data_IF_991941674493
#
_entry.id   IF_991941674493
#
_cell.length_a   1.000
_cell.length_b   1.000
_cell.length_c   1.000
_cell.angle_alpha   90.00
_cell.angle_beta   90.00
_cell.angle_gamma   90.00
#
_symmetry.space_group_name_H-M   'P 1'
#
loop_
_entity.id
_entity.type
_entity.pdbx_description
1 polymer ?
#
# COMPACT_ATOMS: atom_id res chain seq x y z
N UNK A 1 21.32 -1.28 18.87
CA UNK A 1 20.37 -1.83 19.75
C UNK A 1 18.64 -1.25 19.85
N UNK A 2 17.99 -2.24 19.50
CA UNK A 2 16.36 -2.06 19.88
C UNK A 2 16.19 -0.64 20.66
N UNK A 3 16.85 -0.74 22.08
CA UNK A 3 16.66 0.27 23.39
C UNK A 3 17.75 1.13 22.94
N UNK A 4 18.82 1.51 22.28
CA UNK A 4 19.17 2.65 21.77
C UNK A 4 18.25 3.55 20.92
N UNK A 5 17.76 3.26 19.31
CA UNK A 5 16.90 3.56 19.35
C UNK A 5 15.35 4.30 19.74
N UNK A 6 14.77 3.51 21.08
CA UNK A 6 13.75 3.65 21.79
C UNK A 6 13.79 4.79 22.33
N UNK A 7 15.54 5.07 23.15
CA UNK A 7 16.18 6.31 23.62
C UNK A 7 16.04 7.33 22.36
N UNK A 8 16.82 6.99 21.30
CA UNK A 8 16.72 8.41 20.40
C UNK A 8 15.24 8.88 20.28
N UNK A 9 13.93 7.84 20.09
CA UNK A 9 12.92 8.59 19.53
C UNK A 9 12.24 9.41 21.30
N UNK A 10 12.39 9.07 22.12
CA UNK A 10 12.14 9.47 23.11
C UNK A 10 12.95 10.72 23.61
N UNK A 11 14.47 11.07 22.98
CA UNK A 11 14.78 12.30 23.46
C UNK A 11 14.70 13.56 22.34
N UNK A 12 14.64 12.83 20.99
CA UNK A 12 13.76 13.69 19.63
C UNK A 12 12.68 14.37 20.31
N UNK A 13 11.68 13.36 20.60
CA UNK A 13 10.35 14.28 21.15
C UNK A 13 10.19 14.92 22.20
N UNK A 14 11.27 15.05 23.35
CA UNK A 14 11.31 15.76 24.31
C UNK A 14 12.74 16.87 24.23
N UNK A 15 12.99 16.86 23.28
CA UNK A 15 13.41 18.38 22.41
C UNK A 15 12.79 19.24 21.75
N UNK A 16 11.31 18.41 21.47
CA UNK A 16 10.65 19.27 20.08
C UNK A 16 10.01 20.36 21.45
N UNK A 17 10.21 21.37 21.11
CA UNK A 17 9.53 23.07 21.71
C UNK A 17 8.11 22.71 21.47
N UNK A 18 7.96 22.33 20.12
CA UNK A 18 5.94 22.08 19.94
C UNK A 18 6.27 20.71 18.88
N UNK A 19 5.40 20.23 19.28
CA UNK A 19 5.17 18.56 18.93
C UNK A 19 4.10 19.11 17.49
N UNK A 20 4.59 18.67 16.24
CA UNK A 20 4.05 18.25 14.77
C UNK A 20 2.90 17.77 15.22
N UNK A 21 1.52 18.06 14.64
CA UNK A 21 -0.18 17.47 14.34
C UNK A 21 0.20 15.79 14.61
N UNK A 22 1.15 15.15 13.22
CA UNK A 22 1.22 13.90 12.95
C UNK A 22 2.67 13.50 12.83
N UNK A 23 3.24 12.70 13.68
CA UNK A 23 4.83 11.95 13.65
C UNK A 23 5.04 10.89 13.75
N UNK A 24 5.64 10.15 12.71
CA UNK A 24 5.18 8.65 12.51
C UNK A 24 6.95 8.26 12.53
N UNK A 25 7.17 6.96 12.89
CA UNK A 25 8.48 6.26 13.11
C UNK A 25 8.45 4.86 11.94
N UNK A 26 9.53 5.17 11.18
CA UNK A 26 9.12 3.78 10.22
C UNK A 26 10.72 3.17 10.96
N UNK A 27 10.64 1.86 11.14
CA UNK A 27 12.24 0.98 10.72
C UNK A 27 12.29 0.05 10.29
N UNK A 28 13.11 0.27 8.98
CA UNK A 28 13.41 -0.74 8.31
C UNK A 28 14.49 -1.95 8.57
N UNK A 29 14.64 -3.41 9.20
CA UNK A 29 15.14 -3.93 9.29
C UNK A 29 16.00 -4.56 7.92
N UNK A 30 16.78 -4.18 8.07
CA UNK A 30 18.17 -4.72 7.10
C UNK A 30 19.07 -5.03 7.20
N UNK A 31 19.27 -5.22 8.92
CA UNK A 31 20.43 -5.41 9.77
C UNK A 31 20.30 -6.86 9.85
N UNK A 32 21.40 -7.51 9.44
CA UNK A 32 22.34 -9.48 9.67
C UNK A 32 22.69 -9.30 10.97
N UNK A 33 22.76 -10.30 11.78
CA UNK A 33 23.77 -10.58 12.82
C UNK A 33 24.79 -11.16 12.57
N UNK A 34 26.16 -10.42 12.76
CA UNK A 34 27.29 -11.32 12.04
C UNK A 34 27.53 -10.64 10.43
N UNK A 35 27.34 -9.52 10.04
CA UNK A 35 26.87 -9.04 8.66
C UNK A 35 28.26 -8.90 8.21
N UNK A 36 29.14 -9.30 6.98
CA UNK A 36 30.32 -9.21 6.43
C UNK A 36 30.49 -7.76 5.96
N UNK A 37 29.34 -7.01 6.05
CA UNK A 37 29.61 -5.27 5.36
C UNK A 37 29.18 -4.46 6.40
N UNK A 38 29.37 -3.51 6.59
CA UNK A 38 28.56 -2.33 7.74
C UNK A 38 27.12 -1.75 6.80
N UNK A 39 27.20 -2.09 5.57
CA UNK A 39 25.53 -2.18 4.76
C UNK A 39 24.74 -3.45 5.26
N UNK A 40 25.20 -4.24 5.72
CA UNK A 40 24.66 -5.56 5.98
C UNK A 40 24.18 -5.58 7.54
N UNK A 41 24.87 -4.72 8.14
CA UNK A 41 25.01 -4.50 9.85
C UNK A 41 23.94 -3.60 9.94
N UNK A 42 23.51 -2.44 8.77
CA UNK A 42 22.63 -1.26 9.08
C UNK A 42 21.11 -1.55 8.78
N UNK A 43 20.77 -0.89 9.49
CA UNK A 43 19.42 -0.77 9.42
C UNK A 43 18.65 0.80 9.23
N UNK A 44 17.64 0.85 7.93
CA UNK A 44 17.30 2.32 8.19
C UNK A 44 16.12 2.99 8.75
N UNK A 45 16.23 3.59 9.38
CA UNK A 45 14.98 4.60 10.35
C UNK A 45 14.92 6.23 10.32
N UNK A 46 13.76 6.10 9.91
CA UNK A 46 12.73 7.33 9.31
C UNK A 46 12.07 7.74 10.24
N UNK A 47 11.29 9.18 10.55
CA UNK A 47 11.10 10.13 11.05
C UNK A 47 10.26 10.77 10.11
N UNK A 48 8.99 10.44 9.77
CA UNK A 48 8.14 11.67 8.92
C UNK A 48 7.07 12.55 9.93
N UNK A 49 6.88 13.96 9.57
CA UNK A 49 6.36 14.66 10.45
C UNK A 49 5.20 15.11 9.70
N UNK A 50 4.13 15.83 9.82
CA UNK A 50 3.15 16.50 9.15
C UNK A 50 2.67 17.42 9.82
N UNK A 51 2.42 18.75 9.30
CA UNK A 51 1.66 20.03 10.29
C UNK A 51 1.32 20.98 8.93
N UNK A 52 0.08 21.76 9.35
CA UNK A 52 -0.80 22.84 8.70
C UNK A 52 0.88 23.55 8.65
N UNK A 53 1.11 24.11 10.01
CA UNK A 53 1.92 24.96 9.97
C UNK A 53 3.57 24.69 9.24
N UNK A 54 3.86 25.05 8.13
CA UNK A 54 4.93 24.66 7.56
C UNK A 54 6.88 25.13 8.72
N UNK A 55 6.02 25.82 9.74
CA UNK A 55 7.48 26.99 10.17
C UNK A 55 7.50 25.02 11.81
N UNK A 56 6.37 24.85 11.85
CA UNK A 56 6.60 23.37 12.56
C UNK A 56 7.17 22.32 12.01
N UNK A 57 7.28 21.76 10.87
CA UNK A 57 7.98 20.56 9.96
C UNK A 57 9.22 21.19 9.51
N UNK A 58 9.57 22.60 9.32
CA UNK A 58 10.63 22.98 9.45
C UNK A 58 11.58 22.83 9.94
N UNK A 59 12.34 24.22 10.24
CA UNK A 59 13.77 24.17 10.80
C UNK A 59 13.14 23.90 12.41
N UNK A 60 12.59 24.44 12.76
CA UNK A 60 11.92 23.37 14.24
C UNK A 60 11.83 22.19 14.66
N UNK A 61 11.72 21.67 13.46
CA UNK A 61 12.01 20.12 14.19
C UNK A 61 13.21 19.74 13.44
N UNK A 62 13.77 19.86 12.32
CA UNK A 62 15.08 19.46 12.02
C UNK A 62 16.47 19.62 13.07
N UNK A 63 16.03 21.31 13.55
CA UNK A 63 17.39 21.42 14.23
C UNK A 63 17.27 20.23 15.47
N UNK A 64 16.22 19.73 15.74
CA UNK A 64 16.63 18.96 17.10
C UNK A 64 16.27 17.93 16.63
N UNK A 65 16.50 17.28 15.52
CA UNK A 65 17.04 16.31 15.23
C UNK A 65 18.43 16.38 15.01
N UNK A 66 19.00 17.16 14.53
CA UNK A 66 20.48 17.74 14.30
C UNK A 66 21.34 17.95 15.39
N UNK A 67 20.99 18.54 16.51
CA UNK A 67 21.45 18.78 17.69
C UNK A 67 21.62 17.24 18.40
N UNK A 68 20.81 16.61 18.50
CA UNK A 68 20.90 15.31 19.07
C UNK A 68 21.59 14.50 18.33
N UNK A 69 22.35 14.76 17.38
CA UNK A 69 23.00 13.79 15.84
C UNK A 69 24.26 13.26 16.99
N UNK A 70 25.05 14.24 17.41
CA UNK A 70 26.16 14.48 17.91
C UNK A 70 26.17 13.72 19.56
N UNK A 71 24.65 13.70 20.23
CA UNK A 71 24.40 12.96 21.67
C UNK A 71 23.82 12.09 21.47
N UNK A 72 23.59 11.33 20.49
CA UNK A 72 22.71 10.00 20.30
C UNK A 72 23.41 9.21 20.24
N UNK A 73 23.31 7.68 19.73
CA UNK A 73 23.76 6.13 19.86
C UNK A 73 25.17 6.50 19.41
N UNK A 74 25.98 5.45 19.18
CA UNK A 74 27.33 5.17 18.74
C UNK A 74 26.46 4.47 17.24
N UNK A 75 27.39 4.75 16.38
CA UNK A 75 27.09 4.12 14.84
C UNK A 75 25.97 4.88 13.83
N UNK A 76 25.17 6.26 15.03
CA UNK A 76 24.66 7.25 14.02
C UNK A 76 25.04 7.91 13.15
N UNK A 77 24.27 7.40 12.06
CA UNK A 77 24.36 8.82 10.61
C UNK A 77 23.11 8.27 10.22
N UNK A 78 23.27 9.69 9.22
CA UNK A 78 22.06 10.08 8.87
C UNK A 78 22.50 10.23 6.95
N UNK A 79 21.42 9.77 6.28
CA UNK A 79 21.06 9.42 4.34
C UNK A 79 21.71 10.71 4.06
N UNK A 80 20.89 11.94 5.00
CA UNK A 80 20.58 13.12 3.98
C UNK A 80 20.74 14.23 4.90
N UNK A 81 21.18 15.66 4.88
CA UNK A 81 20.49 16.20 5.94
C UNK A 81 19.10 16.48 5.88
N UNK A 82 18.59 16.58 6.78
CA UNK A 82 16.92 16.98 7.34
C UNK A 82 16.81 18.62 6.28
N UNK A 83 16.13 18.39 5.33
CA UNK A 83 15.23 19.42 4.84
C UNK A 83 13.97 20.33 5.11
N UNK A 84 13.55 21.36 4.84
CA UNK A 84 12.36 21.63 4.74
C UNK A 84 11.07 20.98 4.94
N UNK A 85 10.27 21.29 5.41
CA UNK A 85 8.65 20.60 4.58
C UNK A 85 8.18 20.91 3.40
N UNK A 86 7.82 19.99 2.78
CA UNK A 86 7.28 20.29 1.23
C UNK A 86 5.23 20.02 1.46
N UNK A 87 4.96 20.60 0.91
CA UNK A 87 3.57 20.56 0.24
C UNK A 87 3.39 18.81 -0.90
N UNK A 88 2.17 18.56 -0.06
CA UNK A 88 1.50 17.19 -1.11
C UNK A 88 0.12 17.11 -1.21
N UNK A 89 0.22 16.83 -2.95
CA UNK A 89 -1.34 16.77 -3.10
C UNK A 89 -2.16 15.27 -2.24
N UNK A 90 -3.25 16.01 -2.11
CA UNK A 90 -4.62 15.10 -1.49
C UNK A 90 -5.27 14.54 -2.66
N UNK A 91 -5.54 13.49 -3.64
CA UNK A 91 -6.21 12.71 -4.36
C UNK A 91 -7.95 12.97 -3.48
N UNK A 92 -9.05 13.89 -4.38
CA UNK A 92 -9.83 13.29 -3.99
C UNK A 92 -10.80 13.21 -5.01
N UNK A 93 -11.59 12.12 -5.23
CA UNK A 93 -12.50 11.33 -6.40
C UNK A 93 -13.37 12.03 -6.64
N UNK A 94 -13.98 13.40 -7.55
CA UNK A 94 -15.23 13.82 -7.93
C UNK A 94 -16.70 13.20 -9.17
N UNK A 95 -17.70 13.23 -8.87
CA UNK A 95 -18.39 12.57 -10.15
C UNK A 95 -19.14 14.12 -10.67
N UNK A 96 -18.69 13.64 -12.07
CA UNK A 96 -19.75 14.68 -12.88
C UNK A 96 -20.94 14.05 -13.54
N UNK A 97 -22.17 14.17 -13.94
CA UNK A 97 -23.11 14.40 -14.83
C UNK A 97 -21.96 13.75 -16.42
N UNK A 98 -22.28 12.47 -16.91
CA UNK A 98 -21.40 12.36 -18.24
C UNK A 98 -21.47 13.36 -19.40
N UNK A 99 -22.59 14.29 -19.30
CA UNK A 99 -22.99 14.98 -20.03
C UNK A 99 -22.62 16.00 -20.49
N UNK A 100 -21.62 16.47 -19.06
CA UNK A 100 -20.98 17.51 -19.00
C UNK A 100 -20.02 17.80 -19.27
N UNK A 101 -19.44 16.31 -19.60
CA UNK A 101 -17.67 16.08 -20.37
C UNK A 101 -18.06 16.05 -21.60
N UNK A 102 -17.57 16.74 -22.53
CA UNK A 102 -17.41 16.04 -23.85
C UNK A 102 -16.13 15.27 -24.13
N UNK A 103 -16.84 14.06 -24.84
CA UNK A 103 -15.50 13.51 -25.57
C UNK A 103 -15.47 13.52 -26.96
N UNK A 104 -14.69 13.76 -27.20
CA UNK A 104 -13.79 13.69 -28.66
C UNK A 104 -13.27 12.68 -29.21
N UNK A 105 -13.26 12.31 -30.21
CA UNK A 105 -12.50 11.35 -30.92
C UNK A 105 -11.69 12.08 -32.09
N UNK A 106 -10.37 12.05 -31.95
CA UNK A 106 -9.70 12.84 -33.30
C UNK A 106 -8.93 11.74 -33.91
N UNK A 107 -9.23 12.10 -35.29
CA UNK A 107 -8.63 11.42 -36.41
C UNK A 107 -7.50 11.38 -36.93
N UNK A 108 -6.21 10.65 -37.14
CA UNK A 108 -5.18 10.92 -37.76
C UNK A 108 -5.06 12.45 -38.87
N UNK A 109 -5.82 12.58 -39.77
CA UNK A 109 -6.20 13.62 -40.14
C UNK A 109 -6.33 14.85 -39.58
N UNK A 110 -6.48 14.94 -38.03
CA UNK A 110 -6.96 15.84 -37.36
C UNK A 110 -8.85 16.19 -37.46
N UNK A 111 -9.52 15.52 -37.99
CA UNK A 111 -10.82 15.41 -38.12
C UNK A 111 -11.15 15.25 -36.48
N UNK A 112 -11.96 15.88 -36.08
CA UNK A 112 -12.91 15.94 -34.60
C UNK A 112 -14.37 15.80 -34.69
N UNK A 113 -14.40 14.74 -34.45
CA UNK A 113 -15.88 13.67 -33.89
C UNK A 113 -16.41 13.59 -32.55
N UNK A 114 -17.69 14.55 -32.37
CA UNK A 114 -17.68 14.59 -31.06
C UNK A 114 -18.58 12.86 -30.72
N UNK A 115 -18.26 12.44 -29.41
CA UNK A 115 -19.08 10.92 -29.14
C UNK A 115 -20.13 11.23 -28.26
N UNK A 116 -21.44 11.23 -28.50
CA UNK A 116 -22.28 11.29 -27.28
C UNK A 116 -22.15 10.24 -26.11
N UNK A 117 -22.89 10.81 -25.31
CA UNK A 117 -22.98 9.90 -24.03
C UNK A 117 -23.85 8.36 -24.55
N UNK A 118 -24.13 7.53 -23.97
CA UNK A 118 -24.65 6.29 -24.34
C UNK A 118 -26.56 6.61 -23.51
N UNK A 119 -27.52 6.46 -24.68
CA UNK A 119 -29.00 7.04 -24.52
C UNK A 119 -29.60 5.87 -23.64
N UNK A 120 -28.63 4.65 -23.34
CA UNK A 120 -28.74 3.58 -22.08
C UNK A 120 -28.04 3.43 -21.45
N UNK A 121 -28.29 3.28 -19.98
CA UNK A 121 -27.11 2.61 -19.02
C UNK A 121 -27.80 1.63 -18.28
N UNK A 122 -27.06 0.67 -18.38
CA UNK A 122 -27.26 -0.42 -17.07
C UNK A 122 -26.83 -0.07 -15.57
N UNK A 123 -27.77 -0.27 -14.46
CA UNK A 123 -27.96 -0.30 -13.26
C UNK A 123 -26.37 -1.12 -12.70
N UNK A 124 -25.61 -0.78 -12.15
CA UNK A 124 -24.96 -2.01 -11.55
C UNK A 124 -25.18 -2.83 -10.68
N UNK A 125 -26.57 -2.40 -10.34
CA UNK A 125 -27.25 -3.55 -8.82
C UNK A 125 -27.72 -3.87 -9.52
N UNK A 126 -28.36 -4.29 -10.72
CA UNK A 126 -29.25 -5.10 -11.81
C UNK A 126 -28.06 -6.21 -12.56
N UNK A 127 -26.92 -6.29 -12.27
CA UNK A 127 -25.24 -6.91 -12.51
C UNK A 127 -25.57 -8.18 -11.37
N UNK A 128 -25.92 -9.31 -11.96
CA UNK A 128 -25.56 -10.66 -11.27
C UNK A 128 -24.56 -11.19 -10.59
N UNK A 129 -23.59 -10.99 -9.65
CA UNK A 129 -22.34 -11.40 -9.21
C UNK A 129 -22.26 -12.65 -10.21
N UNK A 130 -20.77 -13.24 -10.09
CA UNK A 130 -20.63 -13.90 -11.46
C UNK A 130 -20.15 -15.37 -9.41
N UNK A 131 -21.19 -16.56 -10.34
CA UNK A 131 -21.05 -17.60 -9.51
C UNK A 131 -19.49 -18.38 -9.07
N UNK A 132 -19.73 -18.53 -7.49
CA UNK A 132 -18.21 -18.96 -6.86
C UNK A 132 -18.74 -20.82 -7.78
N UNK A 133 -16.98 -21.06 -7.99
CA UNK A 133 -17.02 -22.68 -9.07
C UNK A 133 -17.43 -23.75 -7.02
N UNK A 134 -17.72 -24.29 -6.98
CA UNK A 134 -16.82 -25.81 -6.64
C UNK A 134 -16.38 -25.81 -6.12
N UNK A 135 -15.57 -25.99 -4.69
CA UNK A 135 -14.74 -26.37 -4.31
C UNK A 135 -13.61 -27.38 -4.89
N UNK A 136 -12.14 -27.24 -4.86
CA UNK A 136 -11.87 -28.97 -5.16
C UNK A 136 -12.47 -29.58 -4.65
N UNK A 137 -11.44 -30.97 -4.88
CA UNK A 137 -11.67 -32.32 -4.14
C UNK A 137 -11.05 -32.49 -2.88
N UNK A 138 -11.75 -32.78 -1.64
CA UNK A 138 -10.51 -32.47 -0.33
C UNK A 138 -9.28 -33.39 -0.50
N UNK A 139 -8.04 -33.40 -0.65
CA UNK A 139 -6.79 -33.72 -0.97
C UNK A 139 -5.73 -33.29 0.45
N UNK A 140 -4.78 -34.04 0.58
CA UNK A 140 -3.69 -34.03 0.96
C UNK A 140 -3.04 -32.44 0.73
N UNK A 141 -3.18 -31.45 1.81
CA UNK A 141 -2.61 -30.49 1.17
C UNK A 141 -0.96 -30.19 1.61
N UNK A 142 -0.30 -29.16 1.20
CA UNK A 142 1.00 -28.80 1.77
C UNK A 142 1.04 -27.35 1.71
N UNK A 143 1.62 -27.08 3.20
CA UNK A 143 1.88 -25.47 3.11
C UNK A 143 3.19 -25.03 2.89
N UNK A 144 2.61 -23.99 1.60
CA UNK A 144 3.29 -23.96 0.77
C UNK A 144 3.07 -21.90 0.72
N UNK A 145 4.31 -20.77 -0.15
CA UNK A 145 3.91 -19.52 -0.19
C UNK A 145 2.62 -19.87 -0.79
N UNK A 146 1.85 -18.73 -1.67
CA UNK A 146 0.96 -18.38 -2.30
C UNK A 146 1.31 -18.84 -3.82
N UNK A 147 2.33 -17.50 -3.79
CA UNK A 147 3.16 -17.51 -5.13
C UNK A 147 3.78 -18.87 -6.10
N UNK A 148 3.70 -20.06 -4.99
CA UNK A 148 3.45 -21.53 -5.88
C UNK A 148 2.93 -21.57 -6.76
N UNK A 149 1.46 -21.05 -6.69
CA UNK A 149 0.95 -21.44 -7.67
C UNK A 149 -0.35 -20.30 -8.35
N UNK A 150 -0.09 -19.14 -7.83
CA UNK A 150 -0.96 -17.77 -8.04
C UNK A 150 0.38 -16.55 -8.37
N UNK A 151 0.01 -15.73 -9.46
CA UNK A 151 0.45 -14.49 -10.00
C UNK A 151 -0.12 -13.82 -9.05
N UNK A 152 0.28 -12.35 -8.75
CA UNK A 152 -0.92 -11.38 -8.25
C UNK A 152 0.05 -10.14 -8.56
N UNK A 153 -0.73 -9.16 -8.31
CA UNK A 153 -0.66 -7.73 -8.69
C UNK A 153 -1.36 -6.37 -8.02
N UNK A 154 -0.63 -5.64 -7.63
CA UNK A 154 -0.84 -4.62 -6.68
C UNK A 154 -1.00 -3.02 -6.96
N UNK A 155 -1.81 -2.49 -6.58
CA UNK A 155 -1.00 -0.78 -6.62
C UNK A 155 -2.25 0.29 -6.24
N UNK A 156 -1.72 1.36 -6.06
CA UNK A 156 -2.51 2.38 -5.70
C UNK A 156 -3.98 2.50 -5.79
N UNK A 157 -5.59 3.35 -5.24
CA UNK A 157 -6.16 3.42 -6.34
C UNK A 157 -6.66 4.92 -5.01
N UNK A 158 -6.18 5.86 -5.10
CA UNK A 158 -6.27 7.38 -4.41
C UNK A 158 -5.44 6.88 -2.46
N UNK A 159 -6.65 6.81 -1.99
CA UNK A 159 -6.75 6.55 -0.32
C UNK A 159 -6.80 4.93 -0.19
N UNK A 160 -6.91 4.25 -1.06
CA UNK A 160 -7.03 2.92 -1.32
C UNK A 160 -5.99 1.97 -1.71
N UNK A 161 -5.98 0.26 -1.83
CA UNK A 161 -4.96 -0.05 -3.00
C UNK A 161 -6.20 -1.38 -3.35
N UNK A 162 -5.48 -1.91 -4.97
CA UNK A 162 -6.19 -3.49 -5.03
C UNK A 162 -5.02 -4.48 -4.99
N UNK A 163 -5.55 -5.28 -5.18
CA UNK A 163 -4.52 -6.83 -5.25
C UNK A 163 -5.16 -7.51 -5.91
N UNK A 164 -4.74 -7.41 -7.23
CA UNK A 164 -5.44 -9.13 -8.30
C UNK A 164 -4.40 -9.64 -7.88
N UNK A 165 -4.91 -11.12 -8.00
CA UNK A 165 -5.00 -12.58 -7.68
C UNK A 165 -4.96 -13.65 -9.18
N UNK A 166 -4.18 -14.27 -9.28
CA UNK A 166 -5.06 -15.40 -10.59
C UNK A 166 -3.75 -15.89 -10.53
N UNK A 167 -4.50 -17.35 -11.36
CA UNK A 167 -3.98 -18.49 -11.20
C UNK A 167 -4.05 -19.38 -12.47
N UNK A 168 -3.09 -20.35 -13.29
CA UNK A 168 -3.16 -20.55 -14.81
C UNK A 168 -4.29 -21.71 -14.97
N UNK A 169 -4.76 -22.24 -14.34
CA UNK A 169 -5.59 -23.48 -14.09
C UNK A 169 -6.94 -23.89 -13.89
N UNK A 170 -8.05 -24.24 -13.82
CA UNK A 170 -9.57 -24.41 -13.37
C UNK A 170 -9.30 -25.28 -12.31
N UNK A 171 -8.51 -26.18 -11.71
CA UNK A 171 -8.46 -26.53 -10.46
C UNK A 171 -7.59 -25.66 -9.30
N UNK A 172 -7.04 -25.08 -9.63
CA UNK A 172 -6.24 -23.80 -8.96
C UNK A 172 -7.43 -22.85 -9.15
N UNK A 173 -8.38 -22.27 -10.21
CA UNK A 173 -9.38 -21.10 -9.72
C UNK A 173 -10.38 -22.19 -8.93
N UNK A 174 -10.48 -22.94 -9.05
CA UNK A 174 -11.76 -23.78 -8.27
C UNK A 174 -10.88 -23.32 -6.31
N UNK A 175 -9.64 -23.95 -6.37
CA UNK A 175 -9.28 -23.53 -4.55
C UNK A 175 -9.32 -22.10 -4.45
N UNK A 176 -8.22 -21.10 -5.50
CA UNK A 176 -8.50 -19.71 -5.28
C UNK A 176 -9.90 -18.66 -4.79
N UNK A 177 -10.84 -19.16 -5.75
CA UNK A 177 -11.97 -18.85 -5.06
C UNK A 177 -12.97 -19.03 -4.31
N UNK A 178 -12.64 -20.55 -3.87
CA UNK A 178 -13.08 -20.78 -2.76
C UNK A 178 -12.27 -20.23 -1.02
N UNK A 179 -10.76 -20.78 -1.26
CA UNK A 179 -9.94 -20.28 -0.15
C UNK A 179 -9.66 -19.15 0.30
N UNK A 180 -9.52 -18.43 -1.03
CA UNK A 180 -8.83 -16.55 -0.70
C UNK A 180 -10.10 -15.76 -0.67
N UNK A 181 -10.59 -16.31 0.54
CA UNK A 181 -11.98 -15.16 0.70
C UNK A 181 -11.57 -13.87 1.89
N UNK A 182 -12.16 -12.79 2.00
CA UNK A 182 -11.72 -11.53 2.74
C UNK A 182 -11.32 -12.32 3.98
N UNK A 183 -11.42 -12.97 5.02
CA UNK A 183 -11.30 -13.71 5.87
C UNK A 183 -9.73 -14.28 6.21
N UNK A 184 -9.82 -14.52 4.92
CA UNK A 184 -8.56 -15.10 4.62
C UNK A 184 -7.06 -14.29 4.21
N UNK A 185 -8.02 -13.07 3.58
CA UNK A 185 -6.78 -12.09 3.26
C UNK A 185 -6.65 -11.23 4.14
N UNK A 186 -7.28 -11.37 5.05
CA UNK A 186 -7.36 -10.91 6.68
C UNK A 186 -6.15 -11.16 7.62
N UNK A 187 -6.25 -12.37 7.79
CA UNK A 187 -5.02 -13.31 8.03
C UNK A 187 -4.03 -13.45 7.48
N UNK A 188 -4.17 -13.41 6.46
CA UNK A 188 -2.28 -13.20 5.95
C UNK A 188 -1.72 -11.48 5.55
N UNK A 189 -2.86 -10.68 5.70
CA UNK A 189 -2.47 -9.46 5.35
C UNK A 189 -3.11 -8.53 6.60
N UNK A 190 -1.76 -8.95 7.94
CA UNK A 190 -2.51 -8.29 9.27
C UNK A 190 -3.09 -6.90 8.80
N UNK A 191 -2.19 -5.96 8.48
CA UNK A 191 -2.45 -4.47 8.75
C UNK A 191 -3.56 -4.28 7.85
N UNK A 192 -4.26 -5.22 7.30
CA UNK A 192 -5.61 -4.88 6.50
C UNK A 192 -6.55 -5.39 7.14
N UNK A 193 -6.69 -5.91 8.30
CA UNK A 193 -7.63 -6.58 9.11
C UNK A 193 -8.45 -6.03 9.56
N UNK A 194 -8.74 -4.56 10.04
CA UNK A 194 -9.66 -3.75 10.63
C UNK A 194 -10.41 -2.75 9.29
N UNK A 195 -9.86 -3.07 7.75
CA UNK A 195 -10.00 -2.37 6.58
C UNK A 195 -11.40 -2.64 6.10
N UNK A 196 -12.19 -1.80 5.39
CA UNK A 196 -13.14 -2.45 4.60
C UNK A 196 -12.45 -2.88 3.44
N UNK A 197 -13.02 -4.54 3.07
CA UNK A 197 -12.34 -5.21 1.90
C UNK A 197 -13.26 -5.29 0.58
N UNK A 198 -13.50 -4.94 -0.43
CA UNK A 198 -14.22 -5.55 -1.53
C UNK A 198 -13.50 -6.56 -2.03
N UNK A 199 -14.19 -7.75 -2.59
CA UNK A 199 -13.77 -8.81 -3.44
C UNK A 199 -14.70 -9.23 -4.24
N UNK A 200 -13.57 -9.45 -5.11
CA UNK A 200 -14.86 -9.44 -6.66
C UNK A 200 -13.76 -10.75 -7.37
N UNK A 201 -14.54 -11.39 -7.99
CA UNK A 201 -14.29 -12.61 -9.12
C UNK A 201 -14.45 -12.32 -10.39
N UNK A 202 -12.99 -12.81 -10.99
CA UNK A 202 -13.09 -12.94 -12.58
C UNK A 202 -12.86 -14.23 -12.82
N UNK A 203 -13.89 -14.35 -13.61
CA UNK A 203 -14.07 -16.21 -13.89
C UNK A 203 -13.00 -15.93 -14.90
N UNK A 204 -13.11 -15.82 -16.05
CA UNK A 204 -12.85 -15.15 -17.50
C UNK A 204 -10.96 -15.56 -17.57
N UNK A 205 -10.79 -14.77 -16.06
CA UNK A 205 -9.55 -14.55 -16.39
C UNK A 205 -8.84 -15.32 -14.99
N UNK A 206 -9.70 -16.34 -14.59
CA UNK A 206 -9.17 -17.36 -13.42
C UNK A 206 -8.64 -16.30 -11.70
N UNK A 207 -9.17 -15.04 -11.71
CA UNK A 207 -9.04 -14.00 -11.08
C UNK A 207 -9.85 -13.74 -10.03
N UNK A 208 -9.35 -13.38 -8.84
CA UNK A 208 -9.89 -12.47 -7.63
C UNK A 208 -9.45 -11.25 -7.28
N UNK A 209 -10.08 -10.00 -7.61
CA UNK A 209 -9.82 -9.38 -6.90
C UNK A 209 -10.07 -8.31 -5.68
N UNK A 210 -9.34 -7.53 -5.26
CA UNK A 210 -9.36 -7.03 -3.85
C UNK A 210 -9.50 -5.79 -3.98
N UNK A 211 -9.94 -5.25 -3.32
CA UNK A 211 -9.78 -3.59 -2.84
C UNK A 211 -9.71 -3.19 -1.18
N UNK A 212 -9.10 -2.60 -0.94
CA UNK A 212 -8.49 -2.25 0.96
C UNK A 212 -8.59 -1.21 0.82
N UNK A 213 -9.68 -0.73 1.24
CA UNK A 213 -10.01 0.81 1.67
C UNK A 213 -9.00 1.16 2.24
N UNK A 214 -9.04 2.44 2.32
CA UNK A 214 -7.87 3.44 3.32
C UNK A 214 -6.63 2.73 3.55
N UNK A 215 -6.14 1.77 3.44
CA UNK A 215 -4.55 0.91 3.49
C UNK A 215 -3.58 2.02 3.10
N UNK A 216 -4.04 3.05 2.38
CA UNK A 216 -2.91 4.17 2.04
C UNK A 216 -2.96 5.32 2.48
N UNK A 217 -4.09 5.71 3.11
CA UNK A 217 -4.56 6.66 4.08
C UNK A 217 -5.19 8.07 3.04
N UNK A 218 -4.39 9.03 2.94
CA UNK A 218 -4.67 10.18 2.26
C UNK A 218 -4.00 9.78 0.55
N UNK A 219 -3.35 9.17 0.33
CA UNK A 219 -2.60 8.40 -0.84
C UNK A 219 -1.34 8.44 -0.68
N UNK A 220 -0.68 7.99 -1.71
CA UNK A 220 0.65 7.95 -2.25
C UNK A 220 1.65 8.76 -1.77
N UNK A 221 1.57 10.46 -1.93
CA UNK A 221 2.04 11.21 -1.65
C UNK A 221 2.13 11.54 0.19
N UNK A 222 1.11 11.58 0.62
CA UNK A 222 0.99 11.07 2.40
C UNK A 222 1.82 10.13 3.33
N UNK A 223 1.94 8.56 2.56
CA UNK A 223 2.30 7.83 2.94
C UNK A 223 3.62 7.86 3.50
N UNK A 224 4.17 7.55 4.35
CA UNK A 224 5.59 6.84 5.27
C UNK A 224 6.16 5.74 4.82
N UNK A 225 5.46 4.87 4.31
CA UNK A 225 5.99 3.34 4.44
C UNK A 225 6.48 3.28 2.93
N UNK A 226 7.35 2.15 3.18
CA UNK A 226 8.58 1.71 2.33
C UNK A 226 7.92 1.52 0.94
N UNK A 227 6.62 1.33 0.78
CA UNK A 227 5.63 0.58 -0.11
C UNK A 227 4.64 1.82 -0.66
N UNK A 228 4.93 3.00 -0.76
CA UNK A 228 3.77 3.91 -0.93
C UNK A 228 2.85 3.71 -1.65
N UNK A 229 2.77 3.09 -2.75
CA UNK A 229 1.95 3.04 -4.21
C UNK A 229 1.44 1.52 -3.79
N UNK A 230 1.67 0.74 -2.82
CA UNK A 230 1.25 -0.53 -2.54
C UNK A 230 1.30 -1.60 -3.53
N UNK A 231 2.92 -1.17 -4.85
CA UNK A 231 3.06 -2.15 -5.40
C UNK A 231 3.79 -3.51 -5.16
N UNK A 232 4.48 -3.32 -3.78
CA UNK A 232 5.01 -4.71 -3.36
C UNK A 232 3.81 -5.48 -2.61
N UNK A 233 2.54 -4.78 -2.15
CA UNK A 233 1.55 -5.25 -1.58
C UNK A 233 1.44 -6.95 -2.31
N UNK A 234 0.98 -6.98 -3.15
CA UNK A 234 0.99 -8.24 -3.89
C UNK A 234 1.84 -9.25 -3.92
N UNK A 235 2.99 -8.89 -4.17
CA UNK A 235 4.21 -9.84 -3.32
C UNK A 235 4.63 -10.16 -2.38
N UNK A 236 4.32 -9.04 -1.31
CA UNK A 236 4.14 -9.57 0.04
C UNK A 236 3.21 -11.13 0.22
N UNK A 237 1.44 -10.38 -0.13
CA UNK A 237 0.59 -11.62 -0.20
C UNK A 237 1.09 -13.08 -0.74
N UNK A 238 2.12 -12.88 -2.16
CA UNK A 238 2.39 -14.33 -2.67
C UNK A 238 3.03 -14.76 -2.06
N UNK A 239 3.98 -14.35 -1.16
CA UNK A 239 4.91 -14.64 -0.05
C UNK A 239 4.39 -15.65 1.20
N UNK A 240 3.27 -15.18 1.48
CA UNK A 240 2.47 -15.57 2.87
C UNK A 240 1.81 -16.88 2.07
N UNK A 241 2.27 -18.10 3.49
CA UNK A 241 1.95 -19.48 3.22
C UNK A 241 0.54 -19.62 3.61
N UNK A 242 0.16 -20.68 2.82
CA UNK A 242 -1.10 -21.61 2.27
C UNK A 242 -1.22 -22.46 2.20
N UNK A 243 -2.27 -23.44 2.96
CA UNK A 243 -2.83 -24.71 2.73
C UNK A 243 -3.11 -24.87 1.33
N UNK A 244 -1.65 -25.80 -0.10
CA UNK A 244 -2.65 -25.65 -1.45
C UNK A 244 -2.14 -27.07 -1.30
#
# INVERSE_FOLDING_TARGET
SLDQMVRSLTELEAALTVRPAELEWTLARTDHVDADTEQGASALYSCVVRDADPAIVGRRFTSAAVELALASYPGFTTTAPPGDGQVYGVFTAGYVPIAEVAHVAVHPDGTRVPIPPADETLDLTDVEPPSTPQPPESGPTRRLPLGTIAGARSGDKGGSANIGVWVRTDEQWRWLSTALTVDALRELLPEAADLTIGRHLLPELRAVNFVIEGILGQGVAYQARFDPQAKGLGEWLRSRYVDI
#
